data_IF_041140162730
#
_entry.id   IF_041140162730
#
_cell.length_a   1.000
_cell.length_b   1.000
_cell.length_c   1.000
_cell.angle_alpha   90.00
_cell.angle_beta   90.00
_cell.angle_gamma   90.00
#
_symmetry.space_group_name_H-M   'P 1'
#
loop_
_entity.id
_entity.type
_entity.pdbx_description
1 polymer ?
#
# COMPACT_ATOMS: atom_id res chain seq x y z
N UNK A 1 -51.00 -10.31 17.66
CA UNK A 1 -50.87 -11.61 18.08
C UNK A 1 -49.01 -12.09 17.88
N UNK A 2 -48.52 -11.42 18.47
CA UNK A 2 -47.53 -11.66 19.68
C UNK A 2 -46.74 -12.62 18.86
N UNK A 3 -45.48 -12.03 18.45
CA UNK A 3 -44.26 -11.61 19.71
C UNK A 3 -43.52 -13.11 20.21
N UNK A 4 -42.59 -13.59 19.93
CA UNK A 4 -41.66 -13.79 20.77
C UNK A 4 -39.61 -14.18 20.57
N UNK A 5 -40.02 -12.68 20.98
CA UNK A 5 -38.48 -12.37 21.89
C UNK A 5 -38.54 -13.94 22.26
N UNK A 6 -36.63 -14.09 22.42
CA UNK A 6 -35.53 -14.58 23.03
C UNK A 6 -34.92 -14.85 23.30
N UNK A 7 -34.28 -13.48 24.16
CA UNK A 7 -32.79 -13.06 24.39
C UNK A 7 -31.94 -14.04 24.92
N UNK A 8 -30.68 -14.15 24.86
CA UNK A 8 -30.39 -15.18 25.96
C UNK A 8 -28.57 -14.49 25.87
N UNK A 9 -28.47 -13.27 26.68
CA UNK A 9 -27.83 -12.27 27.62
C UNK A 9 -27.49 -12.92 28.58
N UNK A 10 -26.64 -14.10 28.55
CA UNK A 10 -25.89 -14.73 30.06
C UNK A 10 -24.85 -13.85 29.80
N UNK A 11 -24.59 -12.94 30.89
CA UNK A 11 -23.36 -11.98 31.34
C UNK A 11 -22.79 -12.37 32.40
N UNK A 12 -22.25 -12.78 33.18
CA UNK A 12 -21.19 -13.06 33.98
C UNK A 12 -20.07 -12.07 34.16
N UNK A 13 -20.64 -11.31 35.05
CA UNK A 13 -19.47 -10.26 35.56
C UNK A 13 -18.97 -10.85 36.44
N UNK A 14 -16.94 -10.35 36.64
CA UNK A 14 -16.56 -10.31 37.60
C UNK A 14 -15.22 -9.47 37.03
N UNK A 15 -14.35 -8.72 37.74
CA UNK A 15 -13.78 -7.14 37.42
C UNK A 15 -12.51 -7.16 37.56
N UNK A 16 -11.86 -6.14 37.34
CA UNK A 16 -10.55 -5.78 37.43
C UNK A 16 -9.31 -6.82 36.28
N UNK A 17 -8.75 -6.21 35.55
CA UNK A 17 -7.55 -4.83 35.69
C UNK A 17 -6.13 -5.39 35.66
N UNK A 18 -5.46 -5.68 34.38
CA UNK A 18 -4.13 -5.34 34.29
C UNK A 18 -3.75 -4.44 32.56
N UNK A 19 -3.36 -3.22 33.04
CA UNK A 19 -3.22 -2.39 32.09
C UNK A 19 -1.65 -2.52 31.93
N UNK A 20 -1.08 -2.61 30.58
CA UNK A 20 0.31 -3.24 30.32
C UNK A 20 1.05 -2.08 29.72
N UNK A 21 1.51 -1.37 30.75
CA UNK A 21 1.99 0.12 30.77
C UNK A 21 3.82 0.13 30.46
N UNK A 22 3.98 0.17 28.53
CA UNK A 22 5.45 0.19 28.42
C UNK A 22 4.90 1.73 27.40
N UNK A 23 5.21 2.48 27.87
CA UNK A 23 5.48 4.02 27.75
C UNK A 23 6.73 4.56 27.30
N UNK A 24 7.26 4.10 26.56
CA UNK A 24 8.66 5.12 26.09
C UNK A 24 8.77 6.78 25.93
N UNK A 25 9.22 6.88 26.83
CA UNK A 25 9.61 8.25 26.79
C UNK A 25 10.49 8.74 25.42
N UNK A 26 9.38 9.83 24.79
CA UNK A 26 9.65 10.71 23.86
C UNK A 26 10.15 11.68 24.57
N UNK A 27 11.31 12.29 24.18
CA UNK A 27 12.44 13.45 24.43
C UNK A 27 11.67 14.94 23.84
N UNK A 28 11.17 15.63 24.70
CA UNK A 28 11.31 16.95 24.07
C UNK A 28 10.91 17.84 25.57
N UNK A 29 12.52 18.63 25.22
CA UNK A 29 12.42 19.86 25.61
C UNK A 29 11.41 21.35 26.03
N UNK A 30 11.55 21.80 27.15
CA UNK A 30 11.44 23.22 26.92
C UNK A 30 10.08 23.97 27.54
N UNK A 31 10.55 25.21 28.28
CA UNK A 31 9.79 26.19 29.28
C UNK A 31 9.05 26.08 29.89
N UNK A 32 9.29 26.73 30.87
CA UNK A 32 8.43 28.23 31.87
C UNK A 32 7.51 27.80 32.79
N UNK A 33 7.76 28.07 33.94
CA UNK A 33 7.20 29.56 34.96
C UNK A 33 7.52 28.85 36.12
N UNK A 34 8.46 30.04 37.09
CA UNK A 34 8.07 30.41 38.39
C UNK A 34 6.53 30.17 37.99
N UNK A 35 6.47 30.11 39.37
CA UNK A 35 5.89 31.02 40.79
C UNK A 35 5.19 30.60 42.42
N UNK A 36 6.17 31.38 42.96
CA UNK A 36 5.77 31.97 44.41
C UNK A 36 4.75 30.78 45.39
N UNK A 37 5.31 30.57 46.27
CA UNK A 37 4.70 30.52 47.44
C UNK A 37 5.27 30.30 48.66
N UNK A 38 5.57 30.98 49.77
CA UNK A 38 5.89 31.37 51.60
C UNK A 38 4.69 31.12 51.96
N UNK A 39 5.00 30.17 52.67
CA UNK A 39 4.79 30.35 54.41
C UNK A 39 5.28 29.43 54.89
N UNK A 40 5.81 29.12 56.25
CA UNK A 40 5.72 30.38 57.56
C UNK A 40 7.03 29.80 58.58
N UNK A 41 7.58 31.19 59.02
CA UNK A 41 8.71 31.08 59.98
C UNK A 41 7.44 31.33 61.29
N UNK A 42 8.16 30.45 62.30
CA UNK A 42 7.44 30.27 63.30
C UNK A 42 8.53 29.32 64.50
N UNK A 43 9.35 30.26 65.67
CA UNK A 43 9.65 29.86 66.38
C UNK A 43 11.42 29.71 66.78
N UNK A 44 12.25 30.84 67.63
CA UNK A 44 13.24 31.56 67.68
C UNK A 44 14.27 30.37 68.16
N UNK A 45 15.66 30.42 67.83
CA UNK A 45 16.65 30.99 68.99
C UNK A 45 17.85 31.29 68.39
N UNK A 46 18.46 32.06 68.26
CA UNK A 46 20.28 31.69 67.89
C UNK A 46 20.97 31.97 69.36
N UNK A 47 22.21 31.58 69.29
CA UNK A 47 23.10 31.88 68.32
C UNK A 47 24.64 31.26 68.18
N UNK A 48 25.11 30.78 67.04
CA UNK A 48 26.66 30.57 66.98
C UNK A 48 26.71 30.79 65.50
N UNK A 49 26.47 31.92 64.58
CA UNK A 49 27.72 32.83 64.25
C UNK A 49 28.28 31.83 63.43
N UNK A 50 28.41 31.78 61.84
CA UNK A 50 29.64 32.05 61.06
C UNK A 50 31.14 31.56 61.39
N UNK A 51 30.93 30.40 61.01
CA UNK A 51 32.55 29.96 60.56
C UNK A 51 32.84 28.76 59.81
N UNK A 52 31.64 28.76 58.75
CA UNK A 52 31.63 27.25 58.16
C UNK A 52 31.59 27.55 56.63
N UNK A 53 31.47 28.97 56.50
CA UNK A 53 31.60 29.68 54.70
C UNK A 53 32.51 29.84 54.03
N UNK A 54 33.86 29.78 54.62
CA UNK A 54 35.28 29.92 53.98
C UNK A 54 36.23 28.93 53.87
N UNK A 55 35.84 28.01 53.65
CA UNK A 55 37.10 26.92 53.18
C UNK A 55 35.92 25.85 52.45
N UNK A 56 35.55 25.98 51.14
CA UNK A 56 36.04 24.77 50.00
C UNK A 56 35.26 25.31 48.95
N UNK A 57 36.01 26.63 48.52
CA UNK A 57 35.81 26.75 47.31
C UNK A 57 36.92 26.52 46.21
N UNK A 58 37.73 26.23 46.72
CA UNK A 58 38.77 25.37 45.90
C UNK A 58 39.02 24.40 45.75
N UNK A 59 38.31 23.30 45.57
CA UNK A 59 38.04 21.92 45.36
C UNK A 59 37.32 21.66 44.11
N UNK A 60 36.76 22.36 43.30
CA UNK A 60 35.48 21.76 42.16
C UNK A 60 35.65 22.91 41.29
N UNK A 61 36.91 23.30 40.92
CA UNK A 61 37.14 23.89 39.42
C UNK A 61 38.27 23.57 39.11
N UNK A 62 38.84 22.38 38.81
CA UNK A 62 39.98 21.63 38.24
C UNK A 62 39.46 20.21 37.77
N UNK A 63 38.38 20.06 36.99
CA UNK A 63 37.96 18.74 36.25
C UNK A 63 37.11 18.76 34.96
N UNK A 64 37.45 20.11 34.11
CA UNK A 64 37.00 20.43 32.76
C UNK A 64 38.02 21.29 31.99
N UNK A 65 39.01 19.65 31.94
CA UNK A 65 39.79 20.17 30.43
C UNK A 65 40.78 18.85 30.21
N UNK A 66 40.27 17.74 30.27
CA UNK A 66 41.08 16.93 29.57
C UNK A 66 40.14 15.51 29.26
N UNK A 67 39.64 15.46 28.14
CA UNK A 67 39.29 14.12 26.90
C UNK A 67 39.00 14.50 25.70
N UNK A 68 39.47 14.90 24.76
CA UNK A 68 39.26 15.64 23.20
C UNK A 68 38.61 14.17 22.22
N UNK A 69 37.68 14.44 21.49
CA UNK A 69 37.55 13.81 19.82
C UNK A 69 37.81 12.95 19.75
N UNK A 70 36.54 11.86 20.54
CA UNK A 70 36.20 10.36 19.97
C UNK A 70 34.60 9.89 19.96
N UNK A 71 34.01 11.12 19.42
CA UNK A 71 32.97 10.99 19.05
C UNK A 71 32.57 11.25 17.56
N UNK A 72 33.47 10.97 16.67
CA UNK A 72 33.18 11.00 15.64
C UNK A 72 33.78 9.82 14.69
N UNK A 73 33.12 8.29 14.97
CA UNK A 73 33.38 7.11 14.40
C UNK A 73 31.24 6.50 14.64
N UNK A 74 30.96 5.95 13.74
CA UNK A 74 29.86 4.78 13.43
C UNK A 74 28.60 5.25 14.34
N UNK A 75 27.90 6.06 13.59
CA UNK A 75 26.57 6.05 13.41
C UNK A 75 25.72 6.33 12.43
N UNK A 76 26.88 6.15 11.20
CA UNK A 76 26.22 6.11 9.54
C UNK A 76 25.67 4.72 9.62
N UNK A 77 24.85 4.18 10.37
CA UNK A 77 23.67 3.32 9.85
C UNK A 77 23.14 3.85 8.65
N UNK A 78 24.04 3.84 7.77
CA UNK A 78 23.95 3.32 5.89
C UNK A 78 22.08 2.62 6.33
N UNK A 79 21.02 3.45 6.22
CA UNK A 79 19.75 2.40 6.34
C UNK A 79 19.89 1.97 4.63
N UNK A 80 20.65 0.63 4.82
CA UNK A 80 20.35 -0.37 3.77
C UNK A 80 18.78 -0.09 3.60
N UNK A 81 18.55 0.51 2.90
CA UNK A 81 17.17 0.82 1.96
C UNK A 81 16.98 -0.20 1.05
N UNK A 82 16.82 -1.23 1.89
CA UNK A 82 16.92 -2.71 0.86
C UNK A 82 15.78 -2.93 -0.06
N UNK A 83 16.43 -2.17 -1.03
CA UNK A 83 15.88 -1.57 -2.30
C UNK A 83 14.78 -2.69 -3.19
N UNK A 84 14.02 -2.53 -2.78
CA UNK A 84 12.80 -3.78 -3.31
C UNK A 84 12.75 -3.40 -4.72
N UNK A 85 13.43 -4.32 -5.85
CA UNK A 85 12.70 -3.98 -7.02
C UNK A 85 11.70 -4.33 -7.81
N UNK A 86 11.44 -3.72 -8.56
CA UNK A 86 10.18 -3.15 -9.13
C UNK A 86 10.38 -4.40 -10.29
N UNK A 87 9.27 -4.88 -10.59
CA UNK A 87 9.89 -5.50 -12.24
C UNK A 87 9.73 -4.72 -13.32
N UNK A 88 9.33 -3.36 -13.34
CA UNK A 88 9.32 -2.17 -15.02
C UNK A 88 10.15 -1.26 -13.82
N UNK A 89 11.24 -1.30 -15.13
CA UNK A 89 12.08 -0.05 -14.54
C UNK A 89 11.28 0.62 -15.18
N UNK A 90 11.41 2.54 -14.64
CA UNK A 90 10.98 3.73 -15.31
C UNK A 90 11.44 4.75 -14.99
N UNK A 91 11.52 6.02 -15.41
CA UNK A 91 11.83 7.18 -15.00
C UNK A 91 11.43 7.68 -13.85
N UNK A 92 12.39 8.17 -12.57
CA UNK A 92 11.73 8.12 -11.53
C UNK A 92 10.95 9.44 -11.15
N UNK A 93 11.48 10.62 -12.05
CA UNK A 93 10.62 11.55 -12.34
C UNK A 93 8.79 12.18 -12.64
N UNK A 94 8.91 11.06 -13.32
CA UNK A 94 7.41 10.64 -13.99
C UNK A 94 6.67 9.87 -13.43
N UNK A 95 7.01 9.02 -12.52
CA UNK A 95 6.30 7.90 -12.24
C UNK A 95 6.15 7.89 -10.88
N UNK A 96 4.80 7.60 -10.34
CA UNK A 96 4.92 7.35 -8.88
C UNK A 96 4.78 5.40 -8.61
N UNK A 97 5.51 4.98 -7.83
CA UNK A 97 5.33 3.53 -7.21
C UNK A 97 5.25 3.22 -6.22
N UNK A 98 4.57 2.29 -5.98
CA UNK A 98 4.04 1.97 -4.11
C UNK A 98 4.12 -0.06 -4.40
N UNK A 99 4.18 -0.79 -3.27
CA UNK A 99 4.09 -1.88 -2.93
C UNK A 99 3.80 -2.01 -1.50
N UNK A 100 3.22 -3.20 -1.76
CA UNK A 100 3.11 -3.93 -0.49
C UNK A 100 3.39 -5.26 -0.41
N UNK A 101 4.28 -5.92 0.40
CA UNK A 101 5.22 -6.96 0.72
C UNK A 101 4.62 -8.01 1.44
N UNK A 102 4.64 -9.56 1.40
CA UNK A 102 4.13 -10.50 2.28
C UNK A 102 2.36 -10.48 2.91
N UNK A 103 1.15 -9.52 1.90
CA UNK A 103 0.14 -9.16 2.43
C UNK A 103 -0.54 -10.06 3.04
N UNK A 104 -0.91 -10.48 3.72
CA UNK A 104 -2.23 -11.51 4.10
C UNK A 104 -3.88 -11.48 3.64
N UNK A 105 -3.57 -11.93 1.89
CA UNK A 105 -4.81 -12.11 1.15
C UNK A 105 -4.37 -12.94 0.11
N UNK A 106 -5.35 -13.02 -0.13
CA UNK A 106 -5.50 -14.44 -1.15
C UNK A 106 -5.05 -13.92 -2.30
N UNK A 107 -3.65 -14.26 -3.00
CA UNK A 107 -3.33 -14.05 -3.94
C UNK A 107 -3.74 -14.14 -4.89
N UNK A 108 -4.80 -14.76 -4.91
CA UNK A 108 -5.82 -15.28 -6.92
C UNK A 108 -6.73 -14.06 -6.91
N UNK A 109 -7.25 -13.92 -5.58
CA UNK A 109 -8.25 -12.27 -5.47
C UNK A 109 -7.52 -11.10 -6.00
N UNK A 110 -6.21 -10.93 -6.08
CA UNK A 110 -5.25 -9.65 -5.82
C UNK A 110 -4.85 -9.98 -7.34
N UNK A 111 -4.76 -10.78 -7.77
CA UNK A 111 -4.56 -11.10 -9.00
C UNK A 111 -5.47 -10.61 -10.49
N UNK A 112 -6.54 -10.80 -9.53
CA UNK A 112 -7.82 -10.36 -11.01
C UNK A 112 -8.27 -9.29 -10.38
N UNK A 113 -7.93 -8.59 -9.45
CA UNK A 113 -8.01 -7.03 -8.81
C UNK A 113 -7.34 -6.32 -9.78
N UNK A 114 -5.67 -7.07 -9.64
CA UNK A 114 -4.81 -6.04 -10.18
C UNK A 114 -4.48 -6.09 -12.19
N UNK A 115 -5.04 -7.37 -12.38
CA UNK A 115 -5.38 -7.40 -13.55
C UNK A 115 -6.53 -6.36 -14.62
N UNK A 116 -7.38 -6.08 -13.40
CA UNK A 116 -8.83 -5.66 -13.88
C UNK A 116 -8.55 -4.39 -14.06
N UNK A 117 -7.88 -3.55 -12.90
CA UNK A 117 -7.41 -2.35 -12.46
C UNK A 117 -5.82 -1.06 -13.48
N UNK A 118 -5.39 -2.70 -14.37
CA UNK A 118 -4.62 -1.75 -15.01
C UNK A 118 -4.95 -1.54 -16.64
N UNK A 119 -4.38 -0.34 -16.52
CA UNK A 119 -4.67 1.05 -17.61
C UNK A 119 -5.56 1.95 -17.04
N UNK A 120 -6.38 1.82 -16.39
CA UNK A 120 -7.18 2.63 -15.26
C UNK A 120 -6.42 3.69 -15.04
N UNK A 121 -7.42 5.12 -15.11
CA UNK A 121 -7.09 6.48 -14.03
C UNK A 121 -6.76 5.95 -13.18
N UNK A 122 -6.35 6.64 -12.18
CA UNK A 122 -6.46 6.76 -10.42
C UNK A 122 -7.80 6.74 -10.35
N UNK A 123 -8.15 7.95 -10.67
CA UNK A 123 -9.44 7.94 -10.04
C UNK A 123 -10.68 7.02 -10.30
N UNK A 124 -10.65 6.74 -11.77
CA UNK A 124 -11.79 5.55 -11.93
C UNK A 124 -11.28 4.11 -11.46
N UNK A 125 -9.78 4.03 -10.82
CA UNK A 125 -9.44 2.85 -10.26
C UNK A 125 -10.35 2.98 -8.34
N UNK A 126 -10.14 3.87 -7.50
CA UNK A 126 -10.47 4.38 -6.27
C UNK A 126 -11.86 4.17 -6.32
N UNK A 127 -12.54 4.80 -7.33
CA UNK A 127 -14.30 4.75 -7.63
C UNK A 127 -14.45 3.22 -7.59
N UNK A 128 -13.95 2.47 -8.50
CA UNK A 128 -14.34 0.94 -8.75
C UNK A 128 -13.98 0.18 -7.59
N UNK A 129 -12.96 0.65 -6.70
CA UNK A 129 -13.10 -0.03 -5.19
C UNK A 129 -13.52 0.01 -4.10
N UNK A 130 -14.48 1.10 -5.04
CA UNK A 130 -15.81 1.53 -3.47
C UNK A 130 -16.81 1.02 -4.37
N UNK A 131 -17.33 0.86 -5.41
CA UNK A 131 -18.05 0.58 -5.71
C UNK A 131 -18.01 -1.47 -5.66
N UNK A 132 -16.94 -1.69 -5.82
CA UNK A 132 -16.99 -3.38 -5.15
C UNK A 132 -17.20 -3.36 -3.72
N UNK A 133 -16.40 -2.25 -2.98
CA UNK A 133 -16.44 -3.21 -1.43
C UNK A 133 -18.50 -2.68 -1.16
N UNK A 134 -18.86 -1.97 -2.22
CA UNK A 134 -20.48 -1.73 -2.25
C UNK A 134 -21.29 -2.60 -2.89
N UNK A 135 -20.76 -3.66 -3.34
CA UNK A 135 -21.44 -4.82 -4.08
C UNK A 135 -21.91 -3.95 -5.13
N UNK A 136 -21.48 -2.84 -5.95
CA UNK A 136 -22.28 -2.09 -7.02
C UNK A 136 -21.75 -2.45 -8.13
N UNK A 137 -20.49 -2.79 -8.21
CA UNK A 137 -19.35 -3.23 -8.98
C UNK A 137 -18.91 -4.67 -8.86
N UNK A 138 -18.69 -5.45 -10.05
CA UNK A 138 -18.01 -7.03 -9.76
C UNK A 138 -16.36 -7.10 -10.38
N UNK A 139 -15.74 -7.44 -9.67
CA UNK A 139 -14.35 -7.64 -10.21
C UNK A 139 -14.58 -9.30 -11.00
N UNK A 140 -13.91 -8.60 -11.96
CA UNK A 140 -14.09 -10.15 -13.11
C UNK A 140 -13.11 -11.26 -13.03
N UNK A 141 -13.53 -12.34 -12.61
CA UNK A 141 -12.17 -13.36 -12.58
C UNK A 141 -11.60 -13.89 -14.04
N UNK A 142 -10.94 -13.91 -14.55
CA UNK A 142 -10.09 -14.27 -15.96
C UNK A 142 -9.61 -15.53 -16.03
N UNK A 143 -8.53 -15.74 -15.25
CA UNK A 143 -7.65 -16.94 -15.19
C UNK A 143 -8.48 -17.58 -14.08
N UNK A 144 -8.75 -17.33 -13.00
CA UNK A 144 -8.99 -18.47 -12.16
C UNK A 144 -10.41 -18.79 -11.59
N UNK A 145 -11.18 -19.31 -13.13
CA UNK A 145 -12.46 -19.61 -12.85
C UNK A 145 -13.21 -20.79 -12.44
N UNK A 146 -12.44 -21.52 -11.64
CA UNK A 146 -12.78 -22.76 -11.20
C UNK A 146 -13.68 -22.72 -10.09
N UNK A 147 -15.15 -23.23 -10.01
CA UNK A 147 -16.03 -22.90 -9.19
C UNK A 147 -16.69 -21.84 -8.62
N UNK A 148 -16.21 -20.86 -9.62
CA UNK A 148 -16.62 -19.27 -9.45
C UNK A 148 -18.37 -19.32 -10.27
N UNK A 149 -19.03 -18.54 -9.49
CA UNK A 149 -20.70 -18.55 -10.20
C UNK A 149 -20.64 -16.93 -11.00
N UNK A 150 -21.42 -17.43 -11.88
CA UNK A 150 -21.81 -16.34 -13.02
C UNK A 150 -22.53 -14.94 -12.35
N UNK A 151 -22.34 -13.80 -12.86
CA UNK A 151 -22.81 -12.74 -12.09
C UNK A 151 -23.01 -11.90 -13.09
N UNK A 152 -24.40 -11.19 -13.41
CA UNK A 152 -25.30 -10.14 -14.36
C UNK A 152 -24.43 -8.81 -14.49
N UNK A 153 -23.30 -8.40 -13.53
CA UNK A 153 -22.95 -7.06 -13.28
C UNK A 153 -21.29 -7.93 -14.83
N UNK A 154 -21.00 -8.88 -14.28
CA UNK A 154 -19.64 -9.36 -15.25
C UNK A 154 -19.61 -9.04 -16.41
N UNK A 155 -21.42 -9.02 -17.20
CA UNK A 155 -21.09 -8.99 -18.80
C UNK A 155 -20.80 -7.74 -19.24
N UNK A 156 -20.90 -6.62 -18.16
CA UNK A 156 -20.13 -4.95 -18.34
C UNK A 156 -18.70 -5.12 -18.69
N UNK A 157 -18.01 -6.19 -17.89
CA UNK A 157 -16.43 -6.48 -18.12
C UNK A 157 -16.29 -7.74 -19.19
N UNK A 158 -17.14 -8.38 -19.54
CA UNK A 158 -16.91 -9.06 -21.09
C UNK A 158 -16.05 -10.35 -20.60
N UNK A 159 -15.99 -10.54 -19.26
CA UNK A 159 -15.24 -11.84 -18.46
C UNK A 159 -15.38 -12.87 -19.13
N UNK A 160 -14.94 -13.81 -19.12
CA UNK A 160 -15.25 -15.27 -20.04
C UNK A 160 -16.06 -16.04 -18.64
N UNK A 161 -17.07 -16.41 -19.63
CA UNK A 161 -18.41 -16.49 -18.83
C UNK A 161 -19.28 -15.91 -17.76
N UNK A 162 -19.13 -14.60 -17.89
CA UNK A 162 -19.40 -13.97 -17.16
C UNK A 162 -19.38 -14.14 -15.54
N UNK A 163 -18.23 -14.68 -15.29
CA UNK A 163 -17.38 -15.16 -13.71
C UNK A 163 -16.78 -14.08 -13.27
N UNK A 164 -17.36 -13.46 -12.03
CA UNK A 164 -17.15 -12.47 -11.21
C UNK A 164 -17.27 -12.60 -9.62
N UNK A 165 -16.92 -11.93 -8.84
CA UNK A 165 -16.82 -11.84 -7.50
C UNK A 165 -16.60 -10.70 -6.93
N UNK A 166 -17.01 -10.22 -5.50
CA UNK A 166 -16.56 -8.81 -4.73
C UNK A 166 -15.51 -9.52 -3.71
N UNK A 167 -14.48 -9.76 -3.88
CA UNK A 167 -12.97 -10.10 -2.71
C UNK A 167 -12.82 -9.10 -1.74
N UNK A 168 -13.91 -8.49 -0.75
CA UNK A 168 -14.13 -7.47 -0.01
C UNK A 168 -12.38 -7.20 0.69
N UNK A 169 -12.12 -8.12 1.11
CA UNK A 169 -10.44 -8.32 2.28
C UNK A 169 -9.40 -7.78 0.88
N UNK A 170 -9.02 -8.46 0.25
CA UNK A 170 -8.52 -7.97 -1.28
C UNK A 170 -8.64 -6.63 -1.58
N UNK A 171 -9.66 -6.60 -2.01
CA UNK A 171 -10.03 -4.85 -2.63
C UNK A 171 -9.66 -3.83 -1.42
N UNK A 172 -10.06 -3.97 -0.27
CA UNK A 172 -9.69 -3.29 0.58
C UNK A 172 -8.32 -3.04 0.65
N UNK A 173 -7.38 -3.80 1.02
CA UNK A 173 -5.78 -3.72 0.88
C UNK A 173 -5.08 -3.29 -0.75
N UNK A 174 -5.92 -3.62 -1.56
CA UNK A 174 -5.38 -2.63 -3.33
C UNK A 174 -6.01 -1.51 -3.47
N UNK A 175 -7.11 -0.99 -2.70
CA UNK A 175 -7.16 0.25 -2.23
C UNK A 175 -6.07 1.25 -1.36
N UNK A 176 -5.92 0.82 -0.56
CA UNK A 176 -5.19 1.46 0.14
C UNK A 176 -3.48 1.49 -0.11
N UNK A 177 -3.50 0.33 -1.22
CA UNK A 177 -1.92 0.67 -1.95
C UNK A 177 -2.08 1.87 -3.03
N UNK A 178 -3.81 2.00 -3.76
CA UNK A 178 -3.33 2.82 -4.79
C UNK A 178 -3.56 4.36 -3.84
N UNK A 179 -4.17 4.36 -2.40
CA UNK A 179 -3.98 5.89 -2.16
C UNK A 179 -2.45 5.99 -1.60
N UNK A 180 -1.49 5.54 -1.19
CA UNK A 180 -0.78 5.49 -1.12
C UNK A 180 0.73 5.59 -2.17
N UNK A 181 0.14 5.24 -3.48
CA UNK A 181 0.64 5.55 -4.78
C UNK A 181 0.09 6.96 -5.19
N UNK A 182 -1.24 7.56 -4.99
CA UNK A 182 -1.16 8.76 -5.21
C UNK A 182 -0.81 9.98 -4.26
N UNK A 183 -0.83 9.98 -3.13
CA UNK A 183 -0.29 10.57 -1.87
C UNK A 183 1.51 10.41 -2.37
N UNK A 184 2.26 9.44 -3.07
CA UNK A 184 3.73 9.65 -3.65
C UNK A 184 3.53 10.58 -4.65
N UNK A 185 2.66 10.00 -5.31
CA UNK A 185 2.41 11.27 -6.39
C UNK A 185 2.57 12.35 -6.32
N UNK A 186 1.63 12.67 -5.44
CA UNK A 186 0.90 14.59 -4.92
C UNK A 186 2.68 14.71 -4.29
N UNK A 187 3.29 14.13 -3.82
CA UNK A 187 4.69 14.29 -2.57
C UNK A 187 5.94 14.52 -3.81
N UNK A 188 5.59 14.42 -5.13
CA UNK A 188 6.39 14.57 -6.17
C UNK A 188 6.03 16.09 -6.94
N UNK A 189 5.00 16.42 -6.98
CA UNK A 189 4.29 17.10 -7.43
C UNK A 189 3.73 16.71 -9.03
N UNK A 190 3.48 15.72 -9.08
CA UNK A 190 2.75 15.25 -10.44
C UNK A 190 1.02 15.11 -9.85
N UNK A 191 0.35 15.88 -11.13
CA UNK A 191 -1.02 16.03 -11.27
C UNK A 191 -2.19 14.54 -11.03
N UNK A 192 -2.38 14.65 -9.33
CA UNK A 192 -2.79 13.38 -9.26
C UNK A 192 -4.19 12.55 -10.21
N UNK A 193 -4.74 13.58 -11.04
CA UNK A 193 -6.13 13.49 -11.83
C UNK A 193 -5.77 12.81 -13.35
N UNK A 194 -4.19 13.27 -13.62
CA UNK A 194 -4.04 12.72 -15.07
C UNK A 194 -3.21 11.83 -14.92
N UNK A 195 -3.15 10.92 -13.44
CA UNK A 195 -2.18 9.69 -13.41
C UNK A 195 -3.01 8.60 -13.88
N UNK A 196 -2.84 7.16 -14.58
CA UNK A 196 -2.85 6.13 -15.16
C UNK A 196 -1.95 5.28 -14.04
N UNK A 197 -2.60 3.90 -14.10
CA UNK A 197 -1.58 2.74 -13.56
C UNK A 197 -1.17 1.75 -14.95
N UNK A 198 0.32 2.78 -15.50
CA UNK A 198 0.74 1.51 -16.47
C UNK A 198 1.44 0.28 -16.25
N UNK A 199 1.41 -0.18 -14.97
CA UNK A 199 1.68 -1.54 -14.05
C UNK A 199 1.14 -1.92 -13.03
N UNK A 200 1.09 -2.77 -12.77
CA UNK A 200 0.09 -3.23 -11.96
C UNK A 200 0.21 -5.04 -11.64
N UNK A 201 1.18 -5.44 -10.75
CA UNK A 201 1.29 -6.85 -10.60
C UNK A 201 1.25 -7.02 -9.59
N UNK A 202 0.92 -8.73 -9.21
CA UNK A 202 0.80 -9.18 -8.17
C UNK A 202 1.17 -10.57 -8.26
N UNK A 203 2.59 -10.92 -7.61
CA UNK A 203 3.26 -11.83 -7.63
C UNK A 203 3.11 -12.93 -5.91
N UNK A 204 3.44 -14.27 -6.09
CA UNK A 204 2.95 -15.09 -5.03
C UNK A 204 3.86 -14.91 -3.73
N UNK A 205 3.70 -14.64 -2.39
CA UNK A 205 4.55 -14.97 -1.57
C UNK A 205 4.85 -16.43 -0.79
N UNK A 206 5.80 -16.20 -0.16
CA UNK A 206 6.22 -17.58 0.67
C UNK A 206 4.63 -17.79 1.69
N UNK A 207 4.24 -19.16 1.19
CA UNK A 207 3.27 -19.77 1.57
C UNK A 207 3.35 -20.14 3.40
N UNK A 208 3.13 -19.81 4.71
CA UNK A 208 2.65 -19.82 5.83
C UNK A 208 2.23 -21.19 5.90
N UNK A 209 2.90 -22.18 7.06
CA UNK A 209 2.14 -23.76 6.89
C UNK A 209 1.72 -23.97 8.16
N UNK A 210 0.29 -24.40 8.12
CA UNK A 210 -0.47 -24.88 9.17
C UNK A 210 -0.84 -26.53 8.37
N UNK A 211 -1.36 -26.92 9.71
CA UNK A 211 -1.51 -28.33 9.40
C UNK A 211 -3.26 -28.85 10.07
N UNK A 212 -3.56 -29.95 9.01
CA UNK A 212 -4.90 -30.33 9.42
C UNK A 212 -5.07 -32.20 9.60
N UNK A 213 -5.27 -32.26 10.35
CA UNK A 213 -5.63 -33.61 11.13
C UNK A 213 -7.04 -34.14 10.15
N UNK A 214 -7.08 -35.37 9.49
CA UNK A 214 -7.71 -35.90 8.62
C UNK A 214 -7.92 -37.21 9.47
N UNK A 215 -9.39 -37.85 9.63
CA UNK A 215 -9.77 -39.39 9.40
C UNK A 215 -8.73 -40.23 9.16
N UNK A 216 -8.24 -41.27 9.65
CA UNK A 216 -7.34 -42.51 9.65
C UNK A 216 -6.18 -41.81 10.39
N UNK A 217 -5.50 -40.36 11.30
CA UNK A 217 -4.76 -40.26 11.57
C UNK A 217 -3.36 -39.48 10.34
N UNK A 218 -4.48 -39.66 9.23
CA UNK A 218 -4.15 -38.77 7.88
C UNK A 218 -3.77 -37.08 8.36
N UNK A 219 -2.40 -36.18 8.30
CA UNK A 219 -1.91 -35.08 8.15
C UNK A 219 -2.15 -34.52 7.12
N UNK A 220 -2.42 -33.68 6.99
CA UNK A 220 -2.74 -32.52 5.53
C UNK A 220 -2.36 -31.28 5.65
N UNK A 221 -1.82 -30.92 4.42
CA UNK A 221 -1.40 -29.05 4.22
C UNK A 221 -2.44 -27.88 4.15
N UNK A 222 -2.43 -27.01 5.04
CA UNK A 222 -3.01 -26.32 5.34
C UNK A 222 -2.65 -24.63 5.31
N UNK A 223 -2.07 -24.16 4.00
CA UNK A 223 -1.85 -23.25 3.64
C UNK A 223 -1.63 -21.68 3.05
N UNK A 224 -1.27 -21.25 3.84
CA UNK A 224 -1.92 -19.91 3.43
C UNK A 224 -1.42 -19.53 2.23
N UNK A 225 -2.19 -18.33 1.40
CA UNK A 225 -1.25 -18.28 -0.30
C UNK A 225 -1.12 -16.41 -0.12
N UNK A 226 -0.37 -15.69 0.65
CA UNK A 226 -0.30 -14.41 0.90
C UNK A 226 0.74 -13.72 -0.40
N UNK A 227 0.33 -12.41 -1.02
CA UNK A 227 1.02 -11.96 -2.38
C UNK A 227 1.82 -10.56 -2.00
N UNK A 228 2.36 -10.14 -2.96
CA UNK A 228 3.43 -9.31 -3.29
C UNK A 228 3.16 -8.56 -4.27
N UNK A 229 2.30 -6.94 -3.97
CA UNK A 229 1.50 -6.30 -4.60
C UNK A 229 2.57 -5.19 -5.10
N UNK A 230 2.40 -4.72 -6.82
CA UNK A 230 3.26 -3.67 -6.95
C UNK A 230 2.58 -3.00 -7.84
N UNK A 231 2.29 -1.82 -7.88
CA UNK A 231 2.12 -0.66 -8.93
C UNK A 231 2.95 0.60 -9.45
N UNK A 232 3.02 0.98 -10.60
CA UNK A 232 3.47 2.19 -11.01
C UNK A 232 2.20 2.92 -11.45
N UNK A 233 2.18 4.28 -11.43
CA UNK A 233 1.36 5.31 -12.00
C UNK A 233 2.45 6.44 -12.87
N UNK A 234 1.50 6.53 -13.90
CA UNK A 234 2.65 7.32 -14.85
C UNK A 234 1.84 8.41 -15.50
N UNK A 235 2.04 9.42 -15.45
CA UNK A 235 1.31 10.74 -16.25
C UNK A 235 1.26 10.03 -17.84
N UNK A 236 -0.29 10.40 -17.90
CA UNK A 236 -0.43 10.17 -19.30
C UNK A 236 -0.09 10.83 -20.15
N UNK A 237 1.36 10.93 -21.31
CA UNK A 237 1.52 11.41 -22.55
C UNK A 237 0.86 11.83 -23.29
N UNK A 238 0.51 12.98 -23.47
CA UNK A 238 -0.23 12.84 -25.09
C UNK A 238 0.70 12.33 -26.25
N UNK A 239 -0.28 11.67 -26.98
CA UNK A 239 0.09 10.67 -28.25
C UNK A 239 1.19 11.62 -29.09
N UNK A 240 2.43 11.07 -28.75
CA UNK A 240 3.60 11.21 -29.55
C UNK A 240 3.09 10.60 -30.77
N UNK A 241 3.06 10.81 -31.59
CA UNK A 241 2.94 10.70 -33.52
C UNK A 241 3.94 10.01 -33.73
N UNK A 242 3.67 8.72 -34.03
CA UNK A 242 5.06 7.93 -34.53
C UNK A 242 5.27 8.93 -36.00
N UNK A 243 5.82 8.97 -36.77
CA UNK A 243 6.45 9.47 -38.29
C UNK A 243 6.21 8.45 -38.56
N UNK A 244 5.11 7.84 -39.77
CA UNK A 244 5.48 7.02 -40.68
C UNK A 244 6.68 6.59 -41.32
N UNK A 245 7.21 5.76 -41.40
CA UNK A 245 8.87 6.05 -41.94
C UNK A 245 8.40 5.55 -43.67
N UNK A 246 7.02 6.49 -43.94
CA UNK A 246 6.34 5.77 -45.05
C UNK A 246 6.69 6.57 -46.85
N UNK A 247 8.08 7.03 -46.61
CA UNK A 247 8.82 7.31 -47.71
C UNK A 247 10.41 7.42 -47.73
N UNK A 248 10.79 6.26 -47.27
CA UNK A 248 12.36 5.80 -47.12
C UNK A 248 12.07 3.97 -47.95
N UNK A 249 13.47 4.49 -49.19
CA UNK A 249 13.88 3.43 -49.84
C UNK A 249 14.21 2.39 -49.47
N UNK A 250 12.60 1.69 -49.18
CA UNK A 250 12.67 -0.32 -48.84
C UNK A 250 11.30 -0.29 -47.58
N UNK A 251 10.13 -0.06 -47.74
CA UNK A 251 9.08 0.43 -47.40
C UNK A 251 8.17 -1.07 -47.77
N UNK A 252 8.32 -2.16 -47.03
CA UNK A 252 7.83 -3.05 -47.50
C UNK A 252 5.87 -2.37 -47.44
N UNK A 253 5.30 -2.87 -48.66
CA UNK A 253 3.52 -1.81 -48.57
C UNK A 253 3.03 -2.80 -47.90
N UNK A 254 1.91 -2.43 -47.44
CA UNK A 254 0.46 -2.92 -46.73
C UNK A 254 0.75 -4.38 -47.43
N UNK A 255 0.76 -5.35 -46.70
CA UNK A 255 0.70 -6.77 -47.70
C UNK A 255 -0.14 -6.68 -47.98
N UNK A 256 -0.94 -7.25 -48.55
CA UNK A 256 -2.60 -7.40 -49.09
C UNK A 256 -2.55 -9.06 -49.32
N UNK A 257 -3.45 -9.52 -48.78
CA UNK A 257 -3.56 -10.78 -48.59
C UNK A 257 -3.78 -11.09 -50.39
N UNK A 258 -3.71 -12.66 -50.59
CA UNK A 258 -4.10 -12.70 -52.41
C UNK A 258 -5.39 -12.75 -52.44
N UNK A 259 -6.46 -12.96 -51.61
CA UNK A 259 -7.31 -12.76 -51.78
C UNK A 259 -7.88 -11.63 -52.34
N UNK A 260 -7.70 -10.22 -51.34
CA UNK A 260 -7.80 -9.19 -51.55
C UNK A 260 -7.44 -8.47 -52.72
N UNK A 261 -6.19 -8.91 -53.06
CA UNK A 261 -5.65 -9.00 -54.53
C UNK A 261 -5.90 -9.02 -55.38
N UNK A 262 -6.87 -10.12 -55.58
CA UNK A 262 -7.57 -10.91 -56.62
C UNK A 262 -8.82 -9.86 -56.75
N UNK A 263 -9.69 -9.59 -56.01
CA UNK A 263 -10.94 -8.85 -54.97
C UNK A 263 -10.58 -7.52 -56.06
N UNK A 264 -8.86 -6.61 -55.85
CA UNK A 264 -8.73 -5.31 -56.33
C UNK A 264 -9.03 -5.42 -58.00
N UNK A 265 -8.13 -6.95 -58.70
CA UNK A 265 -8.25 -7.05 -60.34
C UNK A 265 -9.18 -7.12 -60.78
N UNK A 266 -10.44 -7.61 -60.23
CA UNK A 266 -12.18 -7.83 -60.75
C UNK A 266 -12.13 -6.26 -60.92
N UNK A 267 -11.84 -5.59 -61.78
CA UNK A 267 -13.13 -4.18 -61.93
C UNK A 267 -14.32 -5.37 -62.54
N UNK A 268 -15.67 -4.48 -61.65
CA UNK A 268 -17.08 -4.57 -61.80
C UNK A 268 -17.02 -4.46 -63.28
N UNK A 269 -16.68 -4.42 -64.35
CA UNK A 269 -16.96 -4.04 -65.91
C UNK A 269 -19.01 -4.54 -65.90
N UNK A 270 -19.56 -3.54 -65.70
CA UNK A 270 -21.14 -3.52 -66.32
C UNK A 270 -22.23 -3.71 -65.62
N UNK A 271 -23.11 -2.77 -65.45
CA UNK A 271 -24.67 -3.05 -65.19
C UNK A 271 -25.44 -3.10 -63.60
N UNK A 272 -25.94 -2.21 -63.59
CA UNK A 272 -27.14 -1.91 -62.94
C UNK A 272 -27.86 -0.52 -63.73
N UNK A 273 -28.90 -0.43 -64.56
CA UNK A 273 -29.97 0.45 -65.04
C UNK A 273 -30.88 -0.83 -63.91
#
# INVERSE_FOLDING_TARGET
MSERKDDCFLLHATPRGMKWCHKWPIIETVKSRYLFSIPNLSGLRLPQVTSLLRLNARFVQQQIAFLPSLYASHCFFSQISVMTRYSVETDSANTSKSRGSHLRVHYKHCREITHHVKGMTAAKAMKFMEDVLAFKAVVPFVKYTGGIGRKAQAKQSKAPGNCGRWPVKATAVVKDLLSNAIANAEAKGLDADALYISHAQCNRAPPGRRRTYRAHGRIGKYASQPAHIEFVLTAKAEGVAKNDDGEGEGASGKKITKKQAAKARFVKVGGDQ
#
